data_IF_461435061829
#
_entry.id   IF_461435061829
#
_cell.length_a   1.000
_cell.length_b   1.000
_cell.length_c   1.000
_cell.angle_alpha   90.00
_cell.angle_beta   90.00
_cell.angle_gamma   90.00
#
_symmetry.space_group_name_H-M   'P 1'
#
loop_
_entity.id
_entity.type
_entity.pdbx_description
1 polymer ?
#
# COMPACT_ATOMS: atom_id res chain seq x y z
N UNK A 1 -27.72 -44.60 -67.30
CA UNK A 1 -26.76 -45.59 -67.74
C UNK A 1 -26.63 -45.21 -65.75
N UNK A 2 -26.84 -46.83 -65.17
CA UNK A 2 -26.51 -47.80 -64.02
C UNK A 2 -27.66 -46.98 -62.97
N UNK A 3 -27.65 -48.03 -62.38
CA UNK A 3 -28.30 -49.81 -61.66
C UNK A 3 -28.68 -49.27 -60.36
N UNK A 4 -29.63 -50.45 -60.16
CA UNK A 4 -30.05 -51.61 -58.96
C UNK A 4 -29.21 -51.70 -57.98
N UNK A 5 -29.45 -51.55 -56.66
CA UNK A 5 -29.84 -52.90 -56.03
C UNK A 5 -29.68 -52.75 -54.87
N UNK A 6 -30.43 -52.89 -53.98
CA UNK A 6 -30.41 -53.57 -52.23
C UNK A 6 -29.63 -53.48 -51.73
N UNK A 7 -29.24 -53.56 -50.07
CA UNK A 7 -29.32 -54.49 -49.11
C UNK A 7 -29.27 -53.60 -47.40
N UNK A 8 -30.34 -54.44 -47.19
CA UNK A 8 -30.59 -53.99 -45.16
C UNK A 8 -29.37 -55.11 -45.06
N UNK A 9 -28.46 -54.41 -43.73
CA UNK A 9 -27.81 -55.37 -42.83
C UNK A 9 -27.14 -54.40 -41.79
N UNK A 10 -27.94 -53.94 -40.54
CA UNK A 10 -27.95 -55.34 -38.91
C UNK A 10 -26.86 -54.07 -38.26
N UNK A 11 -27.85 -54.52 -36.78
CA UNK A 11 -27.25 -53.89 -35.71
C UNK A 11 -25.56 -53.81 -35.34
N UNK A 12 -24.56 -53.31 -35.35
CA UNK A 12 -23.83 -53.76 -34.09
C UNK A 12 -23.69 -52.44 -33.10
N UNK A 13 -24.28 -52.43 -31.83
CA UNK A 13 -24.11 -51.87 -30.12
C UNK A 13 -22.62 -52.02 -30.37
N UNK A 14 -21.90 -50.93 -29.72
CA UNK A 14 -20.46 -50.80 -28.76
C UNK A 14 -20.77 -49.31 -28.41
N UNK A 15 -21.52 -49.68 -27.22
CA UNK A 15 -21.48 -48.69 -26.02
C UNK A 15 -19.93 -48.74 -25.09
N UNK A 16 -19.01 -47.99 -25.73
CA UNK A 16 -18.45 -47.48 -25.00
C UNK A 16 -18.51 -46.46 -23.87
N UNK A 17 -18.42 -46.78 -22.98
CA UNK A 17 -18.66 -45.99 -21.44
C UNK A 17 -17.07 -45.95 -21.10
N UNK A 18 -16.73 -44.47 -21.71
CA UNK A 18 -15.64 -43.76 -21.12
C UNK A 18 -15.98 -42.85 -19.79
N UNK A 19 -16.25 -43.42 -18.64
CA UNK A 19 -16.58 -42.63 -17.32
C UNK A 19 -14.84 -42.23 -17.30
N UNK A 20 -14.69 -41.01 -17.72
CA UNK A 20 -13.72 -40.15 -17.03
C UNK A 20 -13.84 -39.61 -15.60
N UNK A 21 -13.36 -39.93 -15.08
CA UNK A 21 -13.33 -39.50 -13.38
C UNK A 21 -12.72 -37.90 -13.42
N UNK A 22 -13.45 -37.11 -12.83
CA UNK A 22 -13.22 -35.62 -12.81
C UNK A 22 -12.75 -35.97 -11.13
N UNK A 23 -11.59 -36.11 -11.32
CA UNK A 23 -10.96 -35.56 -9.82
C UNK A 23 -9.89 -34.33 -10.19
N UNK A 24 -9.63 -33.89 -9.47
CA UNK A 24 -8.93 -32.40 -8.98
C UNK A 24 -9.04 -31.39 -9.73
N UNK A 25 -10.33 -30.77 -9.30
CA UNK A 25 -10.05 -28.90 -9.58
C UNK A 25 -9.89 -28.45 -8.12
N UNK A 26 -8.56 -29.03 -7.61
CA UNK A 26 -7.66 -28.02 -6.31
C UNK A 26 -7.03 -26.89 -7.16
N UNK A 27 -7.28 -25.90 -6.98
CA UNK A 27 -7.09 -24.54 -6.98
C UNK A 27 -5.26 -24.49 -7.63
N UNK A 28 -4.96 -24.48 -8.45
CA UNK A 28 -3.45 -23.98 -8.67
C UNK A 28 -3.32 -22.86 -8.17
N UNK A 29 -2.56 -22.46 -7.42
CA UNK A 29 -1.75 -21.07 -7.02
C UNK A 29 -0.59 -21.99 -8.26
N UNK A 30 -0.97 -20.62 -9.12
CA UNK A 30 -0.03 -20.43 -10.15
C UNK A 30 1.26 -19.44 -9.33
N UNK A 31 2.24 -20.09 -8.97
CA UNK A 31 3.00 -19.32 -8.16
C UNK A 31 4.05 -18.80 -9.59
N UNK A 32 3.75 -17.12 -9.36
CA UNK A 32 4.12 -16.48 -10.93
C UNK A 32 5.54 -16.86 -10.41
N UNK A 33 6.52 -17.54 -11.72
CA UNK A 33 7.39 -17.43 -11.93
C UNK A 33 9.08 -16.09 -10.98
N UNK A 34 8.20 -14.60 -11.34
CA UNK A 34 8.75 -13.84 -11.14
C UNK A 34 8.59 -13.38 -9.35
N UNK A 35 7.89 -14.23 -8.78
CA UNK A 35 7.71 -14.53 -7.38
C UNK A 35 9.17 -14.41 -6.39
N UNK A 36 9.90 -13.81 -5.99
CA UNK A 36 10.94 -14.35 -4.79
C UNK A 36 11.01 -14.18 -3.50
N UNK A 37 11.23 -15.16 -2.87
CA UNK A 37 10.91 -14.85 -1.22
C UNK A 37 12.14 -14.28 -1.16
N UNK A 38 12.50 -13.27 -0.13
CA UNK A 38 13.23 -12.34 0.46
C UNK A 38 13.33 -12.68 2.04
N UNK A 39 13.73 -13.08 2.26
CA UNK A 39 14.00 -13.72 3.85
C UNK A 39 12.56 -13.37 5.18
N UNK A 40 11.98 -12.12 4.97
CA UNK A 40 10.74 -11.80 5.63
C UNK A 40 9.07 -11.58 4.80
N UNK A 41 9.67 -11.18 3.55
CA UNK A 41 8.44 -11.51 2.84
C UNK A 41 8.87 -12.07 1.28
N UNK A 42 8.05 -12.00 0.43
CA UNK A 42 7.48 -12.36 -0.69
C UNK A 42 7.84 -11.50 -1.79
N UNK A 43 8.41 -10.61 -2.73
CA UNK A 43 7.80 -9.89 -3.90
C UNK A 43 6.81 -11.24 -4.65
N UNK A 44 5.98 -10.43 -5.04
CA UNK A 44 4.25 -11.34 -5.84
C UNK A 44 4.72 -10.68 -7.35
N UNK A 45 4.90 -8.78 -7.11
CA UNK A 45 5.15 -8.32 -9.03
C UNK A 45 5.05 -7.11 -8.67
N UNK A 46 5.39 -6.52 -9.31
CA UNK A 46 6.24 -4.99 -9.73
C UNK A 46 5.12 -4.64 -10.94
N UNK A 47 4.08 -3.49 -10.55
CA UNK A 47 3.49 -2.57 -10.91
C UNK A 47 3.87 -1.33 -11.28
N UNK A 48 3.63 -0.42 -12.76
CA UNK A 48 4.19 0.63 -13.40
C UNK A 48 3.05 1.74 -12.17
N UNK A 49 4.24 2.32 -11.66
CA UNK A 49 3.50 3.76 -10.93
C UNK A 49 4.28 5.09 -11.61
N UNK A 50 3.45 6.24 -11.26
CA UNK A 50 3.88 7.33 -11.83
C UNK A 50 4.58 8.05 -11.68
N UNK A 51 5.94 8.02 -12.40
CA UNK A 51 7.28 8.77 -11.86
C UNK A 51 7.40 10.10 -11.62
N UNK A 52 6.00 10.57 -11.75
CA UNK A 52 6.03 12.11 -11.53
C UNK A 52 5.52 12.36 -10.18
N UNK A 53 5.06 10.97 -9.28
CA UNK A 53 4.41 11.00 -8.52
C UNK A 53 5.25 11.24 -7.31
N UNK A 54 5.49 12.46 -6.19
CA UNK A 54 6.08 12.62 -4.90
C UNK A 54 5.25 12.04 -4.08
N UNK A 55 4.87 10.92 -3.80
CA UNK A 55 4.06 9.93 -3.02
C UNK A 55 4.31 10.15 -1.23
N UNK A 56 3.01 10.41 -0.67
CA UNK A 56 3.18 11.01 0.88
C UNK A 56 2.28 10.07 1.11
N UNK A 57 1.29 9.84 0.93
CA UNK A 57 0.04 8.87 1.22
C UNK A 57 -0.28 7.52 0.08
N UNK A 58 -0.60 6.31 1.07
CA UNK A 58 -0.82 5.31 -0.17
C UNK A 58 -2.14 4.58 0.66
N UNK A 59 -3.43 3.85 0.44
CA UNK A 59 -3.84 3.07 0.86
C UNK A 59 -4.70 2.59 -0.25
N UNK A 60 -5.66 1.14 0.27
CA UNK A 60 -6.27 0.32 -0.32
C UNK A 60 -7.74 0.68 0.27
N UNK A 61 -9.09 1.20 -0.33
CA UNK A 61 -10.28 1.10 0.10
C UNK A 61 -11.47 0.40 -0.92
N UNK A 62 -12.29 -0.30 -0.12
CA UNK A 62 -13.27 -0.64 -0.97
C UNK A 62 -12.32 -1.49 -2.47
N UNK A 63 -11.44 -2.13 -2.60
CA UNK A 63 -10.44 -2.83 -3.36
C UNK A 63 -9.71 -1.25 -4.47
N UNK A 64 -10.48 -0.49 -4.27
CA UNK A 64 -9.61 1.12 -5.16
C UNK A 64 -7.94 1.62 -4.10
N UNK A 65 -7.13 1.60 -5.01
CA UNK A 65 -5.81 2.16 -4.96
C UNK A 65 -6.17 4.05 -4.50
N UNK A 66 -5.94 4.24 -3.85
CA UNK A 66 -5.82 6.11 -3.70
C UNK A 66 -4.12 6.48 -2.81
N UNK A 67 -3.88 7.75 -3.35
CA UNK A 67 -2.59 8.32 -3.58
C UNK A 67 -2.46 9.50 -2.83
N UNK A 68 -1.56 10.21 -2.49
CA UNK A 68 -1.71 11.41 -1.74
C UNK A 68 0.02 11.88 -2.26
N UNK A 69 0.03 12.90 -2.69
CA UNK A 69 1.26 13.56 -2.74
C UNK A 69 1.65 15.00 -2.92
N UNK A 70 3.09 15.06 -2.89
CA UNK A 70 3.76 16.66 -2.04
C UNK A 70 4.12 17.12 -3.65
N UNK A 71 4.91 18.10 -3.11
CA UNK A 71 5.13 19.27 -3.94
C UNK A 71 4.58 20.58 -4.17
N UNK A 72 4.97 21.84 -3.89
CA UNK A 72 4.25 22.74 -3.80
C UNK A 72 3.51 23.00 -5.89
N UNK A 73 2.69 22.72 -6.38
CA UNK A 73 2.13 23.38 -7.56
C UNK A 73 1.61 21.88 -8.24
N UNK A 74 2.18 20.53 -7.55
CA UNK A 74 1.87 19.13 -8.20
C UNK A 74 1.00 18.44 -7.40
N UNK A 75 0.95 18.80 -5.79
CA UNK A 75 0.18 17.86 -4.81
C UNK A 75 -0.90 17.28 -5.39
N UNK A 76 -1.64 16.48 -5.36
CA UNK A 76 -3.10 15.88 -5.72
C UNK A 76 -2.86 14.70 -4.57
N UNK A 77 -4.74 14.56 -4.52
CA UNK A 77 -5.02 12.95 -4.30
C UNK A 77 -5.70 11.99 -5.47
N UNK A 78 -5.86 11.34 -5.61
CA UNK A 78 -5.55 10.43 -7.15
C UNK A 78 -6.83 9.25 -6.37
N UNK A 79 -7.48 9.06 -7.37
CA UNK A 79 -7.98 7.67 -7.14
C UNK A 79 -7.90 6.70 -8.36
N UNK A 80 -6.60 5.50 -8.47
CA UNK A 80 -5.92 4.71 -9.39
C UNK A 80 -7.14 3.50 -10.08
N UNK A 81 -7.17 3.49 -11.03
CA UNK A 81 -7.78 2.03 -11.62
C UNK A 81 -7.42 0.84 -10.89
N UNK A 82 -8.37 0.07 -10.70
CA UNK A 82 -7.77 -1.36 -9.95
C UNK A 82 -7.82 -2.61 -10.65
N UNK A 83 -7.90 -1.97 -12.02
CA UNK A 83 -7.71 -3.07 -13.45
C UNK A 83 -6.09 -2.53 -14.13
N UNK A 84 -5.40 -1.64 -13.70
CA UNK A 84 -4.56 -1.06 -14.53
C UNK A 84 -3.61 -0.37 -13.50
N UNK A 85 -2.97 -0.60 -13.03
CA UNK A 85 -1.90 0.17 -12.19
C UNK A 85 -1.24 1.10 -13.22
N UNK A 86 -0.64 2.46 -12.58
CA UNK A 86 -0.23 3.63 -13.34
C UNK A 86 -1.25 4.46 -14.15
N UNK A 87 -2.55 3.98 -13.92
CA UNK A 87 -3.41 4.84 -14.68
C UNK A 87 -4.76 5.53 -13.74
N UNK A 88 -5.11 6.73 -13.21
CA UNK A 88 -5.62 7.14 -12.55
C UNK A 88 -7.26 7.92 -12.80
N UNK A 89 -8.02 7.45 -12.02
CA UNK A 89 -9.78 7.94 -12.61
C UNK A 89 -10.52 8.88 -12.16
N UNK A 90 -9.52 9.84 -11.28
CA UNK A 90 -10.22 10.76 -10.30
C UNK A 90 -8.94 11.78 -9.89
N UNK A 91 -8.77 12.91 -9.76
CA UNK A 91 -7.94 13.39 -8.99
C UNK A 91 -8.50 14.75 -8.23
N UNK A 92 -7.82 15.14 -6.96
CA UNK A 92 -8.18 16.54 -6.57
C UNK A 92 -6.97 16.81 -6.21
N UNK A 93 -6.65 18.75 -6.84
CA UNK A 93 -5.81 19.16 -6.82
C UNK A 93 -5.90 20.14 -5.75
N UNK A 94 -4.70 19.84 -4.50
CA UNK A 94 -4.34 20.91 -3.85
C UNK A 94 -4.34 22.28 -4.14
N UNK A 95 -4.42 23.54 -3.49
CA UNK A 95 -4.16 24.78 -4.06
C UNK A 95 -2.46 24.57 -3.94
N UNK A 96 -1.99 25.72 -5.06
CA UNK A 96 -0.86 25.66 -5.65
C UNK A 96 0.61 25.91 -4.61
N UNK A 97 0.09 26.56 -3.18
CA UNK A 97 0.91 26.57 -1.87
C UNK A 97 0.41 25.61 -1.16
N UNK A 98 0.07 24.66 -1.19
CA UNK A 98 0.10 23.74 -0.58
C UNK A 98 0.88 22.60 -0.38
N UNK A 99 1.90 22.22 0.05
CA UNK A 99 2.10 20.70 0.27
C UNK A 99 1.39 19.70 0.71
N UNK A 100 0.83 18.54 -0.44
CA UNK A 100 0.02 17.64 0.36
C UNK A 100 0.84 16.81 0.95
N UNK A 101 0.20 15.59 2.08
CA UNK A 101 0.66 14.54 2.82
C UNK A 101 -0.17 13.83 2.44
N UNK A 102 0.24 12.92 4.38
CA UNK A 102 -0.93 11.28 3.99
C UNK A 102 -2.34 12.22 3.83
N UNK A 103 -2.71 10.76 3.53
CA UNK A 103 -4.33 10.60 3.39
C UNK A 103 -4.93 9.53 4.13
N UNK A 104 -6.17 9.62 4.87
CA UNK A 104 -7.12 8.49 5.70
C UNK A 104 -8.28 8.15 5.01
N UNK A 105 -9.06 7.25 4.31
CA UNK A 105 -10.34 7.30 4.31
C UNK A 105 -11.51 6.38 5.78
N UNK A 106 -12.05 7.23 6.01
CA UNK A 106 -12.86 7.07 7.21
C UNK A 106 -14.37 7.80 6.28
N UNK A 107 -15.01 6.09 6.75
CA UNK A 107 -16.43 6.62 6.42
C UNK A 107 -16.40 6.83 4.74
N UNK A 108 -17.30 7.69 4.50
CA UNK A 108 -17.39 7.94 3.12
C UNK A 108 -16.61 9.61 2.56
N UNK A 109 -15.29 10.12 3.65
CA UNK A 109 -14.64 10.85 3.27
C UNK A 109 -13.40 10.56 3.19
N UNK A 110 -12.83 11.45 2.60
CA UNK A 110 -10.68 11.04 2.31
C UNK A 110 -10.59 12.47 3.14
N UNK A 111 -9.50 11.92 4.27
CA UNK A 111 -9.32 12.95 5.13
C UNK A 111 -7.71 13.47 4.83
N UNK A 112 -6.92 14.55 3.93
CA UNK A 112 -5.89 14.64 3.31
C UNK A 112 -4.97 15.46 3.95
N UNK A 113 -4.22 15.24 4.72
CA UNK A 113 -2.77 16.23 5.55
C UNK A 113 -2.32 17.27 4.69
N UNK A 114 -1.37 18.12 5.40
CA UNK A 114 -0.63 18.86 4.62
C UNK A 114 0.78 18.86 5.25
N UNK A 115 1.68 19.13 5.00
CA UNK A 115 3.30 19.20 5.21
C UNK A 115 3.11 20.96 6.66
N UNK A 116 2.54 21.74 6.13
CA UNK A 116 3.58 22.38 7.19
C UNK A 116 2.32 23.63 7.35
N UNK A 117 1.08 23.59 6.57
CA UNK A 117 0.31 24.55 6.71
C UNK A 117 -0.87 24.52 7.84
N UNK A 118 -0.93 23.11 7.92
CA UNK A 118 -1.53 23.15 9.75
C UNK A 118 -2.82 22.92 9.26
N UNK A 119 -3.65 22.79 8.53
CA UNK A 119 -4.74 22.97 7.35
C UNK A 119 -4.91 21.80 6.50
N UNK A 120 -5.73 20.90 7.09
CA UNK A 120 -6.34 19.77 6.29
C UNK A 120 -7.34 19.94 5.41
N UNK A 121 -7.87 19.00 4.85
CA UNK A 121 -8.72 18.64 3.80
C UNK A 121 -9.67 17.44 4.09
N UNK A 122 -11.14 17.70 3.71
CA UNK A 122 -11.76 16.57 3.80
C UNK A 122 -12.70 16.69 2.77
N UNK A 123 -12.85 15.40 2.30
CA UNK A 123 -13.25 15.69 0.40
C UNK A 123 -14.58 14.58 0.45
N UNK A 124 -15.10 14.73 -0.34
CA UNK A 124 -16.31 13.20 -0.69
C UNK A 124 -15.32 12.52 -1.31
N UNK A 125 -15.53 11.10 -0.55
CA UNK A 125 -14.76 10.14 -1.75
C UNK A 125 -15.43 9.84 -3.13
N UNK A 126 -16.30 10.30 -3.19
CA UNK A 126 -16.83 10.04 -4.71
C UNK A 126 -16.54 10.78 -5.73
N UNK A 127 -16.60 12.24 -5.01
CA UNK A 127 -16.63 13.41 -6.06
C UNK A 127 -15.64 14.13 -5.90
N UNK A 128 -14.60 13.83 -5.07
CA UNK A 128 -13.10 14.45 -4.61
C UNK A 128 -13.47 16.27 -4.27
N UNK A 129 -15.18 16.60 -4.30
CA UNK A 129 -15.37 17.94 -3.47
C UNK A 129 -14.88 17.78 -2.34
N UNK A 130 -14.20 19.08 -1.79
CA UNK A 130 -13.95 19.56 -0.75
C UNK A 130 -15.45 19.74 -0.39
N UNK A 131 -15.50 19.43 0.88
CA UNK A 131 -16.34 19.09 1.93
C UNK A 131 -16.16 20.01 2.90
N UNK A 132 -15.16 20.20 3.41
CA UNK A 132 -14.52 20.81 4.74
C UNK A 132 -12.77 20.92 4.70
N UNK A 133 -12.77 22.01 5.65
CA UNK A 133 -11.01 21.80 5.92
C UNK A 133 -11.22 21.91 7.55
N UNK A 134 -9.87 21.34 8.47
CA UNK A 134 -10.07 21.00 9.62
C UNK A 134 -8.38 21.89 9.74
N UNK A 135 -8.13 22.11 11.30
CA UNK A 135 -7.02 22.71 12.15
C UNK A 135 -6.52 21.09 12.39
N UNK A 136 -5.27 21.06 12.81
CA UNK A 136 -4.73 19.99 13.48
C UNK A 136 -3.55 20.57 14.05
N UNK A 137 -2.92 20.25 15.28
CA UNK A 137 -1.59 19.86 15.94
C UNK A 137 -1.15 18.64 16.10
N UNK A 138 0.10 18.66 16.16
CA UNK A 138 1.31 17.61 15.88
C UNK A 138 2.15 17.85 16.98
N UNK A 139 2.84 17.51 17.38
CA UNK A 139 4.37 17.58 18.25
C UNK A 139 5.09 18.11 17.35
N UNK A 140 5.52 17.80 16.29
CA UNK A 140 6.42 18.78 15.70
C UNK A 140 5.52 19.88 14.73
N UNK A 141 4.11 19.82 14.90
CA UNK A 141 3.60 21.36 13.76
C UNK A 141 3.53 20.65 12.41
N UNK A 142 3.93 19.36 12.06
CA UNK A 142 3.71 18.98 11.05
C UNK A 142 3.31 17.77 10.60
N UNK A 143 2.38 17.78 9.73
CA UNK A 143 1.51 16.52 9.37
C UNK A 143 2.45 15.36 7.97
N UNK A 144 2.50 14.23 8.40
CA UNK A 144 3.35 13.17 7.51
C UNK A 144 2.57 12.41 7.53
N UNK A 145 2.16 10.94 7.63
CA UNK A 145 1.65 9.94 7.66
C UNK A 145 0.59 10.12 7.80
N UNK A 146 -0.82 9.52 7.66
CA UNK A 146 -2.00 9.31 8.09
C UNK A 146 -2.38 8.48 7.60
N UNK A 147 -3.25 7.10 8.49
CA UNK A 147 -3.81 5.76 8.08
C UNK A 147 -5.11 6.22 9.35
N UNK A 148 -5.85 5.02 9.61
CA UNK A 148 -6.91 4.68 10.20
C UNK A 148 -7.18 3.57 11.07
N UNK A 149 -7.62 3.28 12.08
CA UNK A 149 -8.40 2.12 12.84
C UNK A 149 -9.47 2.10 12.69
N UNK A 150 -10.30 2.67 11.80
CA UNK A 150 -12.04 2.49 11.44
C UNK A 150 -12.44 3.29 12.63
N UNK A 151 -11.97 4.27 13.67
CA UNK A 151 -12.54 5.49 14.69
C UNK A 151 -11.84 6.24 14.86
N UNK A 152 -10.40 6.23 15.26
CA UNK A 152 -9.53 7.42 14.99
C UNK A 152 -8.90 7.76 13.55
N UNK A 153 -8.32 8.94 13.20
CA UNK A 153 -7.54 9.03 12.92
C UNK A 153 -6.37 9.03 13.08
N UNK A 154 -4.92 8.65 12.35
CA UNK A 154 -3.79 8.07 13.02
C UNK A 154 -3.02 8.84 12.18
N UNK A 155 -1.73 9.78 13.22
CA UNK A 155 -1.32 10.70 12.34
C UNK A 155 -0.03 10.37 12.64
N UNK A 156 1.28 10.55 12.05
CA UNK A 156 2.72 10.98 11.76
C UNK A 156 3.39 12.33 11.66
N UNK A 157 4.21 12.81 12.21
CA UNK A 157 4.69 14.14 12.07
C UNK A 157 6.63 13.77 12.14
N UNK A 158 6.89 12.91 11.46
CA UNK A 158 8.55 12.78 11.61
C UNK A 158 9.10 12.73 13.17
N UNK A 159 8.36 12.85 14.14
CA UNK A 159 8.87 12.19 15.74
C UNK A 159 8.60 11.07 16.19
N UNK A 160 9.15 10.50 17.16
CA UNK A 160 8.93 9.65 17.76
C UNK A 160 7.17 9.20 17.61
N UNK A 161 6.24 10.12 18.32
CA UNK A 161 5.14 10.40 18.34
C UNK A 161 3.94 9.89 17.87
N UNK A 162 2.89 8.83 18.05
CA UNK A 162 1.83 8.71 16.53
C UNK A 162 0.78 9.13 17.43
N UNK A 163 -0.19 10.71 17.02
CA UNK A 163 -1.28 10.74 17.30
C UNK A 163 -2.17 10.25 16.87
N UNK A 164 -3.40 10.15 17.95
CA UNK A 164 -4.79 9.43 17.44
C UNK A 164 -5.88 10.73 17.80
N UNK A 165 -6.36 10.94 16.78
CA UNK A 165 -7.14 12.55 16.37
C UNK A 165 -9.20 11.96 16.79
N UNK A 166 -9.67 12.51 17.17
CA UNK A 166 -11.22 12.20 16.64
C UNK A 166 -11.89 12.91 15.31
N UNK A 167 -11.99 12.18 14.38
CA UNK A 167 -12.71 12.71 13.48
C UNK A 167 -13.60 13.78 13.28
N UNK A 168 -14.02 14.02 14.42
CA UNK A 168 -15.04 14.96 14.57
C UNK A 168 -14.66 16.23 15.20
N UNK A 169 -13.49 16.54 15.45
CA UNK A 169 -12.88 18.04 16.11
C UNK A 169 -11.36 17.99 15.69
N UNK A 170 -10.80 16.73 15.01
CA UNK A 170 -9.37 16.82 15.69
C UNK A 170 -8.88 17.35 16.65
N UNK A 171 -8.99 16.58 17.52
CA UNK A 171 -8.27 17.07 18.90
C UNK A 171 -7.80 15.31 19.20
N UNK A 172 -6.85 15.39 20.15
CA UNK A 172 -5.67 14.49 20.13
C UNK A 172 -6.55 13.56 21.47
N UNK A 173 -6.96 12.37 21.09
CA UNK A 173 -7.39 11.65 21.91
C UNK A 173 -6.73 10.46 22.69
N UNK A 174 -5.58 10.44 21.93
CA UNK A 174 -4.82 9.33 22.13
C UNK A 174 -3.12 9.46 21.63
N UNK A 175 -1.94 8.91 22.74
CA UNK A 175 -0.61 9.16 21.38
C UNK A 175 0.04 7.90 22.16
N UNK A 176 0.77 7.62 21.17
CA UNK A 176 2.10 6.47 21.77
C UNK A 176 3.42 6.55 21.52
N UNK A 177 4.03 5.97 22.34
CA UNK A 177 5.68 6.41 21.61
C UNK A 177 6.15 5.50 20.85
N UNK A 178 6.75 5.30 19.36
CA UNK A 178 7.52 4.61 18.85
C UNK A 178 8.40 4.17 19.75
N UNK A 179 8.68 2.41 19.97
CA UNK A 179 10.06 2.60 20.57
C UNK A 179 10.46 1.20 20.25
N UNK A 180 12.21 0.76 20.32
CA UNK A 180 12.80 -0.41 19.88
C UNK A 180 12.29 -1.05 21.13
N UNK A 181 12.97 -2.66 21.08
CA UNK A 181 13.65 -3.45 22.07
C UNK A 181 14.14 -2.94 23.52
N UNK A 182 15.29 -1.81 23.50
CA UNK A 182 15.62 -1.35 24.35
C UNK A 182 15.43 -0.38 24.93
N UNK A 183 14.42 0.21 24.18
CA UNK A 183 13.54 0.95 24.80
C UNK A 183 13.58 2.84 23.95
N UNK A 184 14.85 2.39 23.27
CA UNK A 184 14.83 3.62 22.47
C UNK A 184 13.79 4.50 21.49
N UNK A 185 13.78 6.02 21.77
CA UNK A 185 12.65 6.12 20.26
C UNK A 185 13.38 5.72 18.86
N UNK A 186 12.17 5.47 18.19
CA UNK A 186 12.54 5.95 16.69
C UNK A 186 12.05 6.70 16.22
N UNK A 187 12.49 7.69 15.37
CA UNK A 187 12.11 9.25 15.28
C UNK A 187 11.73 9.05 13.23
N UNK A 188 11.73 10.21 12.32
CA UNK A 188 11.50 10.30 10.97
C UNK A 188 10.31 9.11 10.85
N UNK A 189 8.93 8.91 11.79
CA UNK A 189 8.14 7.92 11.48
C UNK A 189 7.43 8.85 10.08
N UNK A 190 7.56 8.12 9.12
CA UNK A 190 6.70 9.00 7.61
C UNK A 190 5.08 8.16 7.57
N UNK A 191 4.78 7.58 6.68
CA UNK A 191 3.89 7.23 6.16
C UNK A 191 3.47 6.14 7.06
N UNK A 192 1.86 6.08 7.19
CA UNK A 192 1.66 4.91 8.00
C UNK A 192 0.17 3.67 7.32
N UNK A 193 0.17 3.09 7.42
CA UNK A 193 -0.62 1.67 6.93
C UNK A 193 -1.09 1.05 8.54
N UNK A 194 -2.68 0.75 8.73
CA UNK A 194 -3.20 0.12 9.49
C UNK A 194 -3.72 -0.88 9.69
N UNK A 195 -2.84 -2.48 10.40
CA UNK A 195 -3.20 -3.59 9.71
C UNK A 195 -3.63 -4.34 10.86
N UNK A 196 -4.56 -5.00 10.84
CA UNK A 196 -5.31 -5.55 12.03
C UNK A 196 -4.63 -5.30 13.43
N UNK A 197 -4.42 -4.19 13.88
CA UNK A 197 -4.34 -3.56 15.37
C UNK A 197 -2.83 -3.52 14.99
N UNK A 198 -2.08 -3.47 14.40
CA UNK A 198 -0.42 -3.43 13.83
C UNK A 198 -0.35 -2.11 13.13
N UNK A 199 0.47 -1.11 13.23
CA UNK A 199 0.88 0.03 12.52
C UNK A 199 2.01 -0.44 11.54
N UNK A 200 2.05 -0.46 10.09
CA UNK A 200 2.97 -0.33 9.27
C UNK A 200 3.61 0.99 9.35
N UNK A 201 4.68 0.93 9.31
CA UNK A 201 5.34 2.88 9.56
C UNK A 201 6.56 2.90 8.25
N UNK A 202 6.69 3.90 7.24
CA UNK A 202 7.86 4.01 6.74
C UNK A 202 8.82 4.67 7.79
N UNK A 203 9.98 4.47 7.74
CA UNK A 203 10.97 4.94 8.26
C UNK A 203 12.00 6.19 7.16
N UNK A 204 11.43 7.44 7.32
CA UNK A 204 11.98 8.61 6.22
C UNK A 204 13.43 8.07 6.17
N UNK A 205 14.74 8.47 5.04
CA UNK A 205 15.89 7.83 4.40
C UNK A 205 15.82 6.64 4.79
N UNK A 206 15.43 5.52 5.00
CA UNK A 206 15.65 4.20 5.47
C UNK A 206 14.67 3.41 4.08
N UNK A 207 15.18 2.07 3.80
CA UNK A 207 14.17 1.14 2.94
C UNK A 207 13.72 -0.11 3.92
N UNK A 208 13.23 0.90 5.02
CA UNK A 208 12.49 -0.02 6.13
C UNK A 208 11.02 0.08 6.53
N UNK A 209 10.21 -1.13 6.97
CA UNK A 209 9.03 -0.62 7.27
C UNK A 209 9.02 -1.24 8.18
N UNK A 210 8.38 -0.45 9.76
CA UNK A 210 8.64 -1.18 11.09
C UNK A 210 7.04 -1.52 11.21
N UNK A 211 6.80 -2.73 11.52
CA UNK A 211 5.60 -3.11 11.79
C UNK A 211 5.77 -3.14 14.08
N UNK A 212 4.78 -2.31 13.94
CA UNK A 212 4.59 -1.52 15.44
C UNK A 212 3.23 -2.11 15.83
N UNK A 213 2.74 -2.43 17.25
CA UNK A 213 2.50 -3.18 18.07
C UNK A 213 1.11 -1.35 18.39
N UNK A 214 0.02 -1.50 17.78
CA UNK A 214 -0.80 0.09 17.95
C UNK A 214 -1.11 0.68 18.80
N UNK A 215 -1.54 -0.87 20.19
CA UNK A 215 -1.82 -0.43 21.71
C UNK A 215 -0.59 0.22 22.41
N UNK A 216 0.53 -0.47 21.91
CA UNK A 216 1.74 -0.09 22.61
C UNK A 216 2.82 1.31 22.22
N UNK A 217 3.06 1.08 20.86
CA UNK A 217 4.11 1.71 20.16
C UNK A 217 5.48 1.11 20.42
N UNK A 218 4.91 -0.27 20.54
CA UNK A 218 6.16 -1.36 20.49
C UNK A 218 6.41 -1.68 18.96
N UNK A 219 7.93 -1.52 18.24
CA UNK A 219 8.14 -2.15 17.08
C UNK A 219 8.34 -3.82 17.34
N UNK A 220 7.25 -4.07 16.82
CA UNK A 220 7.26 -5.69 16.80
C UNK A 220 8.10 -6.51 15.52
N UNK A 221 8.31 -5.84 14.65
CA UNK A 221 9.16 -6.36 13.23
C UNK A 221 9.53 -5.06 12.50
N UNK A 222 11.21 -5.22 12.16
CA UNK A 222 11.26 -4.34 10.74
C UNK A 222 11.85 -5.08 9.80
N UNK A 223 11.23 -5.13 8.67
CA UNK A 223 11.37 -5.22 7.63
C UNK A 223 12.28 -4.17 6.56
N UNK A 224 13.02 -5.30 6.13
CA UNK A 224 14.25 -4.83 5.38
C UNK A 224 13.89 -4.82 3.76
N UNK A 225 13.83 -4.04 3.09
CA UNK A 225 13.33 -3.92 2.04
C UNK A 225 14.57 -2.93 1.02
N UNK A 226 15.82 -2.87 1.21
CA UNK A 226 16.98 -2.58 0.48
C UNK A 226 17.28 -2.74 -1.12
N UNK A 227 16.32 -4.40 -0.99
CA UNK A 227 16.38 -5.01 -2.80
C UNK A 227 15.24 -4.39 -3.54
N UNK A 228 14.55 -3.84 -2.99
CA UNK A 228 13.09 -2.97 -4.10
C UNK A 228 13.85 -2.11 -4.55
N UNK A 229 14.51 -1.10 -3.80
CA UNK A 229 15.07 0.30 -5.05
C UNK A 229 16.51 -0.36 -6.09
N UNK A 230 17.12 -1.32 -5.61
CA UNK A 230 17.67 -2.52 -6.92
C UNK A 230 16.95 -2.75 -7.91
N UNK A 231 15.67 -2.49 -8.09
CA UNK A 231 14.37 -3.34 -9.06
C UNK A 231 13.93 -1.70 -9.65
N UNK A 232 14.19 -0.49 -9.17
CA UNK A 232 13.69 0.83 -9.73
C UNK A 232 14.78 1.28 -10.52
N UNK A 233 14.21 1.55 -11.41
CA UNK A 233 15.03 2.16 -12.54
C UNK A 233 14.97 3.93 -12.53
N UNK A 234 14.13 4.22 -12.46
CA UNK A 234 13.84 6.04 -12.50
C UNK A 234 14.90 6.80 -11.60
N UNK A 235 14.69 6.27 -11.07
CA UNK A 235 15.95 7.29 -9.70
C UNK A 235 17.37 7.48 -9.98
N UNK A 236 17.54 5.98 -10.20
CA UNK A 236 18.77 6.28 -10.88
C UNK A 236 19.31 6.54 -11.79
N UNK A 237 18.60 7.09 -12.70
CA UNK A 237 18.66 7.98 -14.03
C UNK A 237 18.33 9.62 -13.68
N UNK A 238 17.60 9.55 -12.87
CA UNK A 238 17.10 11.20 -12.62
C UNK A 238 18.48 12.09 -12.17
N UNK A 239 17.75 13.50 -12.54
CA UNK A 239 18.68 14.30 -12.34
C UNK A 239 17.49 15.45 -11.52
N UNK A 240 18.37 16.72 -10.60
CA UNK A 240 17.73 17.69 -10.44
C UNK A 240 17.35 17.75 -8.53
N UNK A 241 16.82 18.72 -8.18
CA UNK A 241 16.97 18.67 -6.82
C UNK A 241 16.09 17.66 -5.69
N UNK A 242 15.59 16.78 -6.25
CA UNK A 242 14.44 16.13 -6.24
C UNK A 242 15.07 14.37 -6.17
N UNK A 243 16.48 14.13 -6.80
CA UNK A 243 17.16 13.38 -6.17
C UNK A 243 17.08 12.73 -5.29
N UNK A 244 17.38 13.09 -3.78
CA UNK A 244 17.80 12.61 -2.96
C UNK A 244 16.60 12.63 -2.11
N UNK A 245 15.50 13.38 -2.34
CA UNK A 245 13.87 12.97 -1.72
C UNK A 245 13.55 11.88 -2.65
N UNK A 246 14.27 11.58 -3.56
CA UNK A 246 13.01 9.72 -4.78
C UNK A 246 13.45 8.95 -3.88
N UNK A 247 12.75 8.48 -2.18
CA UNK A 247 12.93 7.47 -1.39
C UNK A 247 11.79 6.89 -1.00
N UNK A 248 12.37 5.61 -0.69
CA UNK A 248 11.11 4.80 0.02
C UNK A 248 9.78 5.45 0.77
N UNK A 249 8.39 5.53 0.23
CA UNK A 249 7.34 6.53 0.92
C UNK A 249 5.99 5.59 0.47
N UNK A 250 5.12 5.47 1.10
CA UNK A 250 3.77 5.14 0.79
C UNK A 250 3.89 3.32 1.29
N UNK A 251 2.82 2.74 1.76
CA UNK A 251 1.98 1.48 2.38
C UNK A 251 1.01 1.24 2.00
N UNK A 252 0.30 0.56 1.47
CA UNK A 252 -1.11 -0.08 1.42
C UNK A 252 -1.59 -1.44 1.19
N UNK A 253 -2.36 -1.72 2.59
CA UNK A 253 -2.71 -2.86 2.55
C UNK A 253 -4.06 -3.38 1.91
N UNK A 254 -3.87 -4.23 0.71
CA UNK A 254 -4.89 -4.97 0.17
C UNK A 254 -5.64 -5.94 0.85
N UNK A 255 -7.27 -6.02 1.66
CA UNK A 255 -7.74 -6.57 2.47
C UNK A 255 -7.82 -7.87 1.29
N UNK A 256 -8.06 -7.98 0.43
CA UNK A 256 -8.51 -8.78 -0.38
C UNK A 256 -7.99 -10.24 -0.94
N UNK A 257 -6.20 -9.64 -1.24
CA UNK A 257 -5.52 -10.78 -1.18
C UNK A 257 -4.32 -10.45 0.06
N UNK A 258 -4.94 -10.03 0.71
CA UNK A 258 -3.76 -9.73 2.22
C UNK A 258 -1.86 -9.10 1.71
N UNK A 259 -1.92 -8.54 0.59
CA UNK A 259 -0.25 -8.22 0.09
C UNK A 259 -0.85 -7.09 0.61
N UNK A 260 1.20 -6.46 0.81
CA UNK A 260 1.22 -4.88 1.32
C UNK A 260 1.60 -4.17 -0.18
N UNK A 261 1.64 -2.80 -0.26
CA UNK A 261 1.97 -2.72 -1.77
C UNK A 261 2.71 -1.63 -1.06
N UNK A 262 4.07 -1.34 -2.13
CA UNK A 262 5.15 -0.65 -1.62
C UNK A 262 5.67 0.29 -2.92
N UNK A 263 6.00 1.52 -2.24
CA UNK A 263 6.24 2.59 -3.42
C UNK A 263 7.55 3.73 -2.90
N UNK A 264 7.29 4.37 -3.55
CA UNK A 264 8.33 5.73 -3.22
C UNK A 264 8.47 6.92 -3.83
N UNK A 265 9.04 8.08 -3.83
CA UNK A 265 8.72 9.23 -3.94
C UNK A 265 9.72 9.09 -4.92
N UNK A 266 8.29 9.40 -6.72
CA UNK A 266 9.13 9.65 -7.95
C UNK A 266 9.69 8.20 -8.22
N UNK A 267 8.97 6.98 -7.77
CA UNK A 267 9.37 5.46 -8.64
C UNK A 267 8.70 5.30 -9.56
N UNK A 268 9.20 4.61 -10.37
CA UNK A 268 8.39 4.36 -11.58
C UNK A 268 7.63 2.92 -11.26
N UNK A 269 7.99 2.03 -9.95
CA UNK A 269 7.41 0.91 -9.80
C UNK A 269 6.90 0.88 -8.26
N UNK A 270 5.95 0.18 -8.40
CA UNK A 270 5.30 -0.07 -7.13
C UNK A 270 5.30 -1.63 -6.38
N UNK A 271 5.59 -2.29 -5.95
CA UNK A 271 6.07 -3.41 -5.24
C UNK A 271 4.62 -4.20 -4.40
N UNK A 272 4.02 -5.06 -5.23
CA UNK A 272 3.27 -5.94 -4.28
C UNK A 272 4.25 -6.85 -3.51
N UNK A 273 3.77 -7.49 -2.26
CA UNK A 273 4.57 -7.69 -1.29
C UNK A 273 3.48 -9.05 -0.45
N UNK A 274 3.73 -10.39 -0.54
CA UNK A 274 3.43 -11.06 0.39
C UNK A 274 4.11 -11.27 1.94
N UNK A 275 3.54 -10.84 3.05
CA UNK A 275 4.64 -10.41 4.17
C UNK A 275 3.74 -11.98 5.01
N UNK A 276 3.46 -12.64 4.49
CA UNK A 276 2.66 -13.84 5.14
C UNK A 276 3.82 -15.45 5.03
N UNK A 277 4.53 -15.05 4.05
CA UNK A 277 5.57 -15.81 3.18
C UNK A 277 5.80 -16.85 4.41
N UNK A 278 6.46 -18.25 4.30
CA UNK A 278 7.23 -18.94 5.27
C UNK A 278 8.55 -18.35 5.34
N UNK A 279 9.05 -17.80 6.66
CA UNK A 279 10.38 -17.51 6.98
C UNK A 279 10.93 -18.79 7.40
N UNK A 280 11.84 -19.20 6.17
CA UNK A 280 12.89 -19.93 6.92
C UNK A 280 13.90 -19.51 7.97
N UNK A 281 13.12 -19.65 9.30
CA UNK A 281 14.32 -19.98 10.44
C UNK A 281 15.67 -20.48 10.32
N UNK A 282 16.17 -19.71 9.64
CA UNK A 282 18.06 -20.50 9.63
C UNK A 282 18.13 -20.03 11.47
N UNK A 283 18.13 -21.62 12.27
CA UNK A 283 18.43 -21.66 13.55
C UNK A 283 20.10 -22.21 13.72
N UNK A 284 20.65 -20.80 13.68
CA UNK A 284 22.46 -21.14 13.79
C UNK A 284 22.01 -21.73 15.66
N UNK A 285 22.52 -23.12 14.79
CA UNK A 285 22.93 -23.68 16.44
C UNK A 285 24.38 -23.21 16.63
N UNK A 286 24.34 -22.73 17.84
CA UNK A 286 25.84 -22.33 18.65
C UNK A 286 26.48 -23.65 19.04
N UNK A 287 27.63 -23.68 18.46
CA UNK A 287 28.63 -24.97 18.96
C UNK A 287 29.21 -24.41 20.48
#
# INVERSE_FOLDING_TARGET
MFSRTVLVAVCLFLLTVHGLLSFDDVDAFEVDPTSVTHGQYTLVAIHPHDPDAFTEGLLFHDGILYESTGLDGKSFVREHSTNQFGVHVKEFRFPADVFGEGIAILDDKIYALTYKSKVGFVLDRKTFAILDTFHFETTTGEGWGMTTDGHSLIVSDGSATILFLDPSDMHVVRTINVTRADGSNVRNINELEYVQGDLLANVWFTNTILRIDAATGRVIETLNLDHLPTLEGHVGAMHGRWKADAVMNGIAYNPANQHVYVTGKLWDSMFELDLNAPRHHIRRHSY
#
